data_IF_186568152143
#
_entry.id   IF_186568152143
#
_cell.length_a   1.000
_cell.length_b   1.000
_cell.length_c   1.000
_cell.angle_alpha   90.00
_cell.angle_beta   90.00
_cell.angle_gamma   90.00
#
_symmetry.space_group_name_H-M   'P 1'
#
loop_
_entity.id
_entity.type
_entity.pdbx_description
1 polymer ?
#
# COMPACT_ATOMS: atom_id res chain seq x y z
N UNK A 1 -16.90 -11.43 15.66
CA UNK A 1 -15.92 -12.05 15.15
C UNK A 1 -15.68 -12.20 14.16
N UNK A 2 -13.66 -11.28 13.48
CA UNK A 2 -13.84 -11.86 11.82
C UNK A 2 -12.31 -12.14 12.02
N UNK A 3 -12.27 -13.55 11.31
CA UNK A 3 -10.95 -14.07 10.97
C UNK A 3 -10.09 -13.62 9.83
N UNK A 4 -8.95 -13.71 9.70
CA UNK A 4 -8.00 -13.30 8.33
C UNK A 4 -8.72 -14.69 7.09
N UNK A 5 -8.70 -14.51 5.87
CA UNK A 5 -9.19 -15.63 5.46
C UNK A 5 -8.01 -17.08 4.96
N UNK A 6 -6.62 -16.49 5.57
CA UNK A 6 -5.85 -17.48 5.83
C UNK A 6 -4.93 -17.29 6.73
N UNK A 7 -4.59 -18.16 7.69
CA UNK A 7 -3.16 -17.99 8.88
C UNK A 7 -1.81 -17.16 8.01
N UNK A 8 -1.29 -16.49 8.66
CA UNK A 8 0.17 -15.76 8.37
C UNK A 8 0.75 -15.89 9.45
N UNK A 9 2.07 -15.77 9.29
CA UNK A 9 2.98 -15.58 10.34
C UNK A 9 4.19 -15.04 9.60
N UNK A 10 4.77 -14.10 10.21
CA UNK A 10 5.99 -12.86 9.35
C UNK A 10 5.46 -12.19 8.32
N UNK A 11 4.33 -11.30 8.28
CA UNK A 11 3.89 -11.01 7.94
C UNK A 11 3.91 -9.49 7.42
N UNK A 12 4.23 -8.69 6.41
CA UNK A 12 4.31 -7.03 6.15
C UNK A 12 2.84 -6.43 5.96
N UNK A 13 2.62 -5.43 6.60
CA UNK A 13 1.25 -4.57 6.86
C UNK A 13 1.65 -3.45 6.26
N UNK A 14 1.20 -2.91 5.07
CA UNK A 14 1.42 -1.71 4.60
C UNK A 14 0.21 -0.81 4.58
N UNK A 15 -0.12 0.80 5.30
CA UNK A 15 -1.17 1.20 4.78
C UNK A 15 -1.00 1.69 3.35
N UNK A 16 -2.10 1.54 2.23
CA UNK A 16 -2.02 1.81 1.10
C UNK A 16 -2.98 3.43 0.64
N UNK A 17 -2.11 3.68 -0.14
CA UNK A 17 -2.97 5.42 -0.09
C UNK A 17 -4.06 5.92 -0.16
N UNK A 18 -4.83 4.61 -0.37
CA UNK A 18 -6.46 5.11 -0.45
C UNK A 18 -7.17 4.66 1.16
N UNK A 19 -6.01 4.03 1.63
CA UNK A 19 -6.41 3.74 3.35
C UNK A 19 -6.71 2.05 3.62
N UNK A 20 -6.79 1.27 2.37
CA UNK A 20 -6.37 0.23 2.80
C UNK A 20 -5.79 -0.41 3.57
N UNK A 21 -5.86 -1.50 3.95
CA UNK A 21 -4.21 -2.01 4.49
C UNK A 21 -3.70 -3.32 3.45
N UNK A 22 -2.97 -3.60 3.08
CA UNK A 22 -2.25 -4.44 2.36
C UNK A 22 -1.60 -5.77 3.41
N UNK A 23 -2.04 -6.69 3.51
CA UNK A 23 -0.78 -7.72 4.14
C UNK A 23 -0.27 -8.93 3.30
N UNK A 24 1.41 -8.60 3.09
CA UNK A 24 2.04 -9.57 2.09
C UNK A 24 3.00 -10.33 3.00
N UNK A 25 3.68 -10.76 2.67
CA UNK A 25 4.58 -11.91 2.66
C UNK A 25 4.42 -12.82 3.73
N UNK A 26 5.32 -13.86 4.19
CA UNK A 26 4.97 -14.65 5.27
C UNK A 26 4.73 -16.42 5.03
N UNK A 27 4.32 -16.75 6.10
CA UNK A 27 3.76 -18.33 5.73
C UNK A 27 2.64 -18.80 6.87
N UNK A 28 1.97 -19.63 6.27
CA UNK A 28 0.76 -20.02 7.24
C UNK A 28 1.18 -20.70 9.04
N UNK A 29 2.71 -21.36 8.70
CA UNK A 29 2.93 -22.12 10.51
C UNK A 29 4.38 -21.89 9.71
N UNK A 30 5.00 -22.13 11.87
CA UNK A 30 6.41 -21.85 11.74
C UNK A 30 6.63 -20.33 12.73
N UNK A 31 7.84 -19.84 12.38
CA UNK A 31 8.12 -18.81 13.15
C UNK A 31 9.08 -17.77 12.23
N UNK A 32 9.73 -16.83 12.78
CA UNK A 32 10.68 -15.86 12.31
C UNK A 32 11.59 -16.76 12.63
N UNK A 33 13.31 -16.66 11.93
CA UNK A 33 14.58 -17.57 11.87
C UNK A 33 14.50 -18.24 10.97
N UNK A 34 15.77 -19.25 11.03
CA UNK A 34 16.74 -20.29 9.71
C UNK A 34 15.55 -21.57 9.84
N UNK A 35 14.50 -21.63 8.87
CA UNK A 35 14.61 -23.32 8.20
C UNK A 35 13.44 -23.21 9.32
N UNK A 36 12.21 -22.55 10.13
CA UNK A 36 11.61 -22.56 10.72
C UNK A 36 10.11 -22.60 10.03
N UNK A 37 10.08 -21.87 8.84
CA UNK A 37 8.87 -21.47 8.17
C UNK A 37 8.27 -22.33 7.37
N UNK A 38 7.06 -23.14 7.44
CA UNK A 38 6.73 -23.88 6.26
C UNK A 38 5.25 -23.37 5.52
N UNK A 39 5.00 -23.83 4.81
CA UNK A 39 4.05 -23.58 3.54
C UNK A 39 3.79 -21.53 3.49
N UNK A 40 4.52 -21.45 2.65
CA UNK A 40 4.57 -20.01 2.64
C UNK A 40 3.13 -19.49 1.65
N UNK A 41 2.64 -17.97 1.80
CA UNK A 41 1.35 -17.36 1.53
C UNK A 41 1.64 -16.87 0.41
N UNK A 42 1.59 -17.39 -0.58
CA UNK A 42 2.21 -16.35 -2.05
C UNK A 42 0.61 -15.54 -2.31
N UNK A 43 -0.83 -15.13 -1.43
CA UNK A 43 -1.69 -14.77 -1.89
C UNK A 43 -1.71 -13.20 -0.89
N UNK A 44 -1.46 -12.09 -1.04
CA UNK A 44 -1.35 -10.94 -0.62
C UNK A 44 -3.18 -10.67 0.15
N UNK A 45 -3.81 -10.06 1.16
CA UNK A 45 -4.72 -9.45 1.63
C UNK A 45 -4.79 -8.28 1.34
N UNK A 46 -5.62 -7.82 0.75
CA UNK A 46 -6.37 -6.58 0.93
C UNK A 46 -7.63 -5.94 2.27
N UNK A 47 -7.01 -5.42 3.32
CA UNK A 47 -7.94 -5.37 4.28
C UNK A 47 -8.96 -3.57 4.38
N UNK A 48 -9.72 -3.59 4.06
CA UNK A 48 -10.58 -2.74 3.84
C UNK A 48 -11.09 -2.48 5.11
N UNK A 49 -10.65 -0.87 6.26
CA UNK A 49 -10.69 -0.89 7.73
C UNK A 49 -12.25 -0.39 7.73
N UNK A 50 -13.18 0.54 6.45
CA UNK A 50 -14.10 1.13 7.15
C UNK A 50 -15.07 0.37 6.19
N UNK A 51 -15.04 -0.92 5.76
CA UNK A 51 -16.06 -2.00 5.00
C UNK A 51 -16.95 -2.69 6.35
N UNK A 52 -17.64 -3.20 5.73
CA UNK A 52 -18.79 -4.14 6.36
C UNK A 52 -18.28 -5.31 6.91
N UNK A 53 -18.40 -5.10 8.13
CA UNK A 53 -17.92 -6.99 9.20
C UNK A 53 -17.95 -8.01 8.24
N UNK A 54 -17.19 -8.77 7.70
CA UNK A 54 -16.86 -10.17 7.94
C UNK A 54 -16.78 -9.85 5.71
N UNK A 55 -17.16 -8.61 5.05
CA UNK A 55 -16.64 -8.11 3.58
C UNK A 55 -15.42 -7.64 4.11
N UNK A 56 -14.29 -7.54 4.81
CA UNK A 56 -13.22 -6.22 5.02
C UNK A 56 -11.78 -6.81 4.02
N UNK A 57 -11.70 -7.97 4.05
CA UNK A 57 -10.40 -9.06 3.66
C UNK A 57 -11.32 -8.91 1.74
N UNK A 58 -10.06 -8.89 1.34
CA UNK A 58 -10.35 -9.77 -0.29
C UNK A 58 -8.86 -9.71 -0.77
N UNK A 59 -8.93 -11.37 -1.20
CA UNK A 59 -7.19 -12.10 -1.81
C UNK A 59 -7.02 -11.77 -3.01
N UNK A 60 -5.64 -11.16 -2.88
CA UNK A 60 -5.28 -10.79 -4.46
C UNK A 60 -4.91 -11.97 -5.02
N UNK A 61 -4.43 -12.04 -6.37
CA UNK A 61 -3.10 -12.88 -6.70
C UNK A 61 -2.75 -13.32 -6.41
N UNK A 62 -1.63 -14.86 -6.83
CA UNK A 62 -1.11 -15.64 -6.10
C UNK A 62 0.63 -15.00 -6.40
N UNK A 63 1.78 -14.68 -6.06
CA UNK A 63 2.70 -14.27 -6.89
C UNK A 63 3.87 -16.04 -7.03
N UNK A 64 4.63 -16.35 -8.07
CA UNK A 64 4.86 -17.08 -8.06
C UNK A 64 6.14 -17.55 -7.15
N UNK A 65 6.40 -16.12 -6.30
CA UNK A 65 8.26 -16.23 -5.35
C UNK A 65 7.32 -16.34 -3.85
N UNK A 66 8.11 -17.35 -2.85
CA UNK A 66 7.91 -17.87 -1.76
C UNK A 66 8.09 -15.97 -0.97
N UNK A 67 7.73 -15.35 -0.16
CA UNK A 67 8.36 -14.23 0.38
C UNK A 67 8.28 -14.86 2.01
N UNK A 68 9.27 -15.50 2.80
CA UNK A 68 9.70 -15.68 3.99
C UNK A 68 10.37 -14.72 4.44
N UNK A 69 11.12 -15.47 5.84
CA UNK A 69 12.01 -14.56 6.60
C UNK A 69 12.82 -13.96 6.11
N UNK A 70 13.09 -12.51 6.12
CA UNK A 70 13.98 -11.74 5.75
C UNK A 70 13.56 -11.36 4.54
N UNK A 71 12.21 -11.31 4.06
CA UNK A 71 11.25 -10.68 3.39
C UNK A 71 10.91 -9.04 3.94
N UNK A 72 10.87 -8.33 3.03
CA UNK A 72 10.35 -6.88 3.74
C UNK A 72 9.16 -6.54 1.90
N UNK A 73 8.76 -5.47 2.63
CA UNK A 73 7.69 -4.46 1.86
C UNK A 73 7.77 -3.17 1.89
N UNK A 74 7.86 -2.27 0.94
CA UNK A 74 7.22 -0.65 1.18
C UNK A 74 7.01 -0.33 -0.01
N UNK A 75 5.67 1.02 0.90
CA UNK A 75 4.73 1.74 -0.23
C UNK A 75 5.84 2.30 -1.05
N UNK A 76 5.77 2.68 -2.47
CA UNK A 76 6.63 3.36 -3.02
C UNK A 76 5.68 4.93 -3.23
N UNK A 77 6.49 5.99 -3.71
CA UNK A 77 5.75 6.97 -4.34
C UNK A 77 4.27 7.46 -5.15
N UNK A 78 4.74 6.72 -6.02
CA UNK A 78 3.95 6.68 -6.87
C UNK A 78 2.56 5.17 -6.61
N UNK A 79 2.68 4.88 -5.28
CA UNK A 79 1.24 3.74 -5.18
C UNK A 79 1.38 2.58 -5.52
N UNK A 80 2.51 2.10 -5.68
CA UNK A 80 3.32 0.71 -5.94
C UNK A 80 3.72 0.19 -5.04
N UNK A 81 3.64 -1.02 -4.36
CA UNK A 81 4.28 -1.80 -3.26
C UNK A 81 5.39 -2.54 -3.95
N UNK A 82 6.70 -2.14 -3.37
CA UNK A 82 7.95 -3.14 -3.69
C UNK A 82 8.25 -3.77 -2.60
N UNK A 83 8.74 -5.27 -2.99
CA UNK A 83 8.97 -6.28 -2.16
C UNK A 83 9.93 -6.68 -2.63
N UNK A 84 10.75 -7.47 -1.49
CA UNK A 84 12.49 -8.08 -2.00
C UNK A 84 12.47 -8.94 -1.10
N UNK A 85 13.97 -9.71 -1.12
CA UNK A 85 14.23 -10.64 0.05
C UNK A 85 13.17 -12.51 -0.70
N UNK A 86 13.24 -13.34 0.29
CA UNK A 86 13.94 -13.98 1.25
C UNK A 86 14.94 -14.36 1.54
N UNK A 87 15.63 -14.76 2.96
CA UNK A 87 16.84 -15.48 3.65
C UNK A 87 16.28 -16.11 4.60
N UNK A 88 15.73 -17.41 4.11
CA UNK A 88 14.98 -17.95 5.58
C UNK A 88 16.48 -18.83 5.63
N UNK A 89 17.51 -18.31 5.73
CA UNK A 89 18.98 -19.47 6.34
C UNK A 89 19.61 -18.88 6.78
N UNK A 90 20.53 -19.62 7.59
CA UNK A 90 21.67 -18.73 8.47
C UNK A 90 22.61 -18.05 7.43
N UNK A 91 22.85 -18.64 6.33
CA UNK A 91 23.91 -17.88 5.32
C UNK A 91 23.26 -17.58 3.93
N UNK A 92 23.63 -17.54 3.02
CA UNK A 92 22.95 -17.11 1.46
C UNK A 92 22.92 -18.97 1.08
N UNK A 93 21.95 -19.63 0.67
CA UNK A 93 21.75 -20.91 0.10
C UNK A 93 20.97 -20.79 -1.13
N UNK A 94 21.51 -20.93 -2.29
CA UNK A 94 20.88 -20.87 -3.49
C UNK A 94 20.16 -22.32 -4.17
N UNK A 95 20.78 -23.41 -3.83
CA UNK A 95 20.56 -24.72 -4.05
C UNK A 95 20.21 -25.71 -2.94
N UNK A 96 19.57 -26.85 -3.25
CA UNK A 96 19.37 -27.73 -2.63
C UNK A 96 18.82 -27.57 -1.34
N UNK A 97 17.84 -26.58 -1.15
CA UNK A 97 16.84 -26.40 -0.15
C UNK A 97 15.75 -25.71 -0.75
N UNK A 98 14.06 -25.96 0.03
CA UNK A 98 13.10 -25.95 -0.34
C UNK A 98 12.70 -24.49 -0.59
N UNK A 99 12.89 -23.63 -0.14
CA UNK A 99 12.88 -21.60 0.12
C UNK A 99 14.25 -21.08 -0.21
N UNK A 100 15.29 -21.44 -1.73
CA UNK A 100 16.63 -20.57 -1.69
C UNK A 100 16.04 -19.39 -1.71
N UNK A 101 17.85 -18.55 -1.29
CA UNK A 101 17.59 -17.28 -1.22
C UNK A 101 16.99 -16.80 -2.29
N UNK A 102 16.05 -15.43 -2.11
CA UNK A 102 15.61 -14.86 -3.47
C UNK A 102 16.26 -13.34 -3.11
N UNK A 103 17.48 -12.56 -3.81
CA UNK A 103 17.47 -11.42 -4.11
C UNK A 103 17.14 -10.45 -4.65
N UNK A 104 15.58 -11.09 -5.43
CA UNK A 104 15.31 -10.62 -6.53
C UNK A 104 14.10 -9.25 -5.68
N UNK A 105 13.76 -8.38 -6.85
CA UNK A 105 12.89 -7.34 -6.15
C UNK A 105 11.31 -7.25 -7.10
N UNK A 106 9.71 -7.47 -6.97
CA UNK A 106 9.10 -7.57 -7.53
C UNK A 106 8.20 -5.97 -7.22
N UNK A 107 7.50 -5.83 -8.18
CA UNK A 107 6.83 -4.26 -7.65
C UNK A 107 5.27 -4.64 -8.38
N UNK A 108 4.41 -4.28 -7.73
CA UNK A 108 2.87 -4.14 -8.15
C UNK A 108 1.79 -3.23 -7.21
N UNK A 109 1.05 -3.11 -8.23
CA UNK A 109 0.06 -2.17 -8.01
C UNK A 109 -1.48 -2.93 -7.93
N UNK A 110 -1.28 -2.73 -6.26
CA UNK A 110 -2.29 -3.37 -4.98
C UNK A 110 -3.95 -2.89 -5.89
N UNK A 111 -3.94 -1.76 -6.56
CA UNK A 111 -5.28 -1.03 -6.54
C UNK A 111 -4.95 -0.62 -8.53
N UNK A 112 -5.71 -0.93 -9.22
CA UNK A 112 -6.05 -0.25 -10.69
C UNK A 112 -6.73 1.24 -10.19
N UNK A 113 -5.60 2.29 -10.55
CA UNK A 113 -6.23 3.61 -10.25
C UNK A 113 -6.51 3.83 -11.54
N UNK A 114 -7.81 4.34 -12.20
CA UNK A 114 -8.23 4.51 -13.17
C UNK A 114 -7.88 5.94 -13.28
N UNK A 115 -7.77 6.49 -14.76
CA UNK A 115 -7.43 8.26 -15.16
C UNK A 115 -8.51 8.70 -15.03
N UNK A 116 -9.15 10.02 -14.28
CA UNK A 116 -9.86 10.36 -14.16
C UNK A 116 -10.60 11.22 -15.22
N UNK A 117 -12.08 10.89 -15.30
CA UNK A 117 -13.05 11.70 -15.94
C UNK A 117 -13.46 13.31 -16.13
N UNK A 118 -13.52 13.71 -14.95
CA UNK A 118 -14.06 15.13 -13.81
C UNK A 118 -14.10 15.02 -12.82
N UNK A 119 -13.52 15.93 -12.04
CA UNK A 119 -13.30 16.52 -10.59
C UNK A 119 -14.71 17.59 -10.56
N UNK A 120 -15.77 17.54 -9.90
CA UNK A 120 -16.95 18.52 -10.18
C UNK A 120 -17.46 18.74 -8.23
N UNK A 121 -16.42 18.51 -7.05
CA UNK A 121 -17.24 18.66 -6.44
C UNK A 121 -16.14 18.34 -5.08
N UNK A 122 -15.22 19.06 -3.85
CA UNK A 122 -14.24 19.03 -2.89
C UNK A 122 -15.07 17.34 -2.30
N UNK A 123 -16.23 17.26 -1.96
CA UNK A 123 -16.90 15.78 -1.56
C UNK A 123 -16.37 14.63 -2.44
N UNK A 124 -16.01 14.86 -3.32
CA UNK A 124 -15.23 13.81 -4.27
C UNK A 124 -14.02 13.64 -4.25
N UNK A 125 -13.25 14.45 -3.55
CA UNK A 125 -11.51 14.54 -3.17
C UNK A 125 -10.92 14.30 -1.76
N UNK A 126 -10.77 13.28 -2.08
CA UNK A 126 -9.48 13.13 -0.46
C UNK A 126 -8.48 12.89 -0.65
N UNK A 127 -7.57 13.99 0.06
CA UNK A 127 -6.09 14.13 -0.13
C UNK A 127 -5.53 13.65 1.65
N UNK A 128 -4.62 12.90 1.30
CA UNK A 128 -3.88 12.30 2.33
C UNK A 128 -2.24 12.06 2.27
N UNK A 129 -2.07 12.48 3.50
CA UNK A 129 -0.29 11.88 3.84
C UNK A 129 0.29 10.87 4.04
N UNK A 130 1.04 9.94 3.74
CA UNK A 130 1.35 8.91 4.46
C UNK A 130 2.83 8.97 4.70
N UNK A 131 3.21 8.13 6.11
CA UNK A 131 4.54 8.32 6.46
C UNK A 131 5.06 7.32 6.05
N UNK A 132 6.23 7.18 5.54
CA UNK A 132 6.74 5.92 5.12
C UNK A 132 7.33 5.11 5.92
N UNK A 133 6.92 3.65 5.80
CA UNK A 133 7.19 2.65 7.06
C UNK A 133 8.98 2.28 6.82
N UNK A 134 9.75 2.28 7.50
CA UNK A 134 11.27 1.24 7.44
C UNK A 134 10.69 -0.26 7.83
N UNK A 135 11.28 -1.22 7.27
CA UNK A 135 10.11 -2.25 7.35
C UNK A 135 11.22 -3.36 7.45
N UNK A 136 11.78 -4.26 8.78
CA UNK A 136 11.92 -5.23 8.88
C UNK A 136 11.74 -6.59 10.00
N UNK A 137 12.19 -7.35 9.58
CA UNK A 137 11.53 -8.50 10.47
C UNK A 137 10.08 -8.22 10.85
N UNK A 138 9.42 -7.83 9.98
CA UNK A 138 7.74 -7.57 9.53
C UNK A 138 7.33 -7.07 10.53
N UNK A 139 8.32 -5.79 11.21
CA UNK A 139 8.04 -4.52 12.00
C UNK A 139 7.96 -3.02 11.18
N UNK A 140 7.01 -3.03 10.52
CA UNK A 140 6.94 -1.70 10.01
C UNK A 140 6.86 -0.13 10.63
N UNK A 141 7.83 0.31 11.26
CA UNK A 141 7.87 1.69 11.95
C UNK A 141 7.59 2.55 12.03
N UNK A 142 6.97 3.74 12.23
CA UNK A 142 6.90 5.08 11.57
C UNK A 142 5.84 5.21 10.73
N UNK A 143 5.04 3.90 10.17
CA UNK A 143 3.86 4.27 9.22
C UNK A 143 2.69 4.95 9.74
N UNK A 144 2.30 5.61 8.99
CA UNK A 144 0.94 6.71 9.50
C UNK A 144 0.23 7.35 8.39
N UNK A 145 -0.93 6.77 8.03
CA UNK A 145 -2.31 8.08 7.16
C UNK A 145 -2.58 8.71 8.00
N UNK A 146 -2.44 10.36 7.48
CA UNK A 146 -3.49 11.30 7.81
C UNK A 146 -4.06 11.91 6.64
N UNK A 147 -5.60 11.91 6.92
CA UNK A 147 -6.92 12.37 5.89
C UNK A 147 -6.63 13.73 6.39
N UNK A 148 -6.36 14.69 4.87
CA UNK A 148 -6.43 16.08 4.89
C UNK A 148 -7.91 16.77 4.74
N UNK A 149 -7.86 17.52 5.89
CA UNK A 149 -9.19 18.34 5.42
C UNK A 149 -9.02 19.04 4.11
N UNK A 150 -10.21 18.87 3.29
CA UNK A 150 -10.09 19.40 1.88
C UNK A 150 -11.02 21.24 2.58
N UNK A 151 -10.18 22.03 1.66
CA UNK A 151 -10.49 23.57 1.57
C UNK A 151 -11.20 24.12 0.33
N UNK A 152 -10.82 22.95 -0.68
CA UNK A 152 -11.33 23.96 -2.18
C UNK A 152 -10.92 22.95 -3.38
N UNK A 153 -11.73 22.77 -4.08
CA UNK A 153 -11.25 22.30 -5.76
C UNK A 153 -11.77 23.48 -6.73
N UNK A 154 -10.91 23.64 -7.52
CA UNK A 154 -11.42 24.76 -8.86
C UNK A 154 -10.03 23.96 -9.93
N UNK A 155 -11.04 24.41 -11.24
CA UNK A 155 -10.88 23.89 -12.16
C UNK A 155 -9.88 25.27 -12.75
N UNK A 156 -8.47 24.42 -13.30
CA UNK A 156 -7.40 25.92 -13.49
C UNK A 156 -6.74 25.49 -15.03
N UNK A 157 -7.20 24.88 -15.50
CA UNK A 157 -6.94 24.54 -17.11
C UNK A 157 -8.07 22.77 -17.60
N UNK A 158 -7.63 22.76 -18.72
CA UNK A 158 -7.99 21.34 -19.43
C UNK A 158 -7.43 20.12 -18.83
N UNK A 159 -8.64 19.68 -18.15
CA UNK A 159 -8.53 18.23 -17.48
C UNK A 159 -7.05 18.56 -15.98
N UNK A 160 -7.06 20.21 -15.56
CA UNK A 160 -6.11 20.41 -14.08
C UNK A 160 -7.07 21.06 -13.24
N UNK A 161 -6.95 20.57 -12.03
CA UNK A 161 -7.45 20.95 -11.18
C UNK A 161 -6.61 21.57 -9.79
N UNK A 162 -6.72 22.22 -9.10
CA UNK A 162 -6.08 23.01 -7.98
C UNK A 162 -7.16 22.45 -6.77
N UNK A 163 -6.41 21.38 -5.86
CA UNK A 163 -7.00 21.10 -4.87
C UNK A 163 -6.37 21.85 -3.21
N UNK A 164 -7.03 22.63 -2.67
CA UNK A 164 -6.75 22.62 -1.60
C UNK A 164 -6.94 22.03 -0.43
N UNK A 165 -5.95 22.06 0.81
CA UNK A 165 -6.44 21.23 1.47
C UNK A 165 -5.63 21.68 2.67
N UNK A 166 -6.03 21.88 4.23
CA UNK A 166 -5.46 21.93 5.57
C UNK A 166 -4.72 21.10 6.05
N UNK A 167 -3.18 21.62 6.38
CA UNK A 167 -2.26 20.36 7.15
C UNK A 167 -2.39 19.85 8.53
N UNK A 168 -2.23 18.83 9.27
CA UNK A 168 -2.96 18.58 10.39
C UNK A 168 -2.44 19.46 11.41
N UNK A 169 -3.41 19.32 12.44
CA UNK A 169 -3.56 20.32 13.11
C UNK A 169 -2.40 20.64 14.27
N UNK A 170 -1.86 19.03 14.58
CA UNK A 170 -0.77 19.22 15.75
C UNK A 170 0.15 18.17 15.24
N UNK A 171 1.17 18.30 15.88
CA UNK A 171 2.29 17.48 15.50
C UNK A 171 2.32 16.09 16.65
N UNK A 172 1.14 16.07 17.32
CA UNK A 172 0.52 14.51 17.27
C UNK A 172 0.19 13.73 16.54
N UNK A 173 -0.24 14.81 15.67
CA UNK A 173 -1.50 13.76 14.94
C UNK A 173 0.01 13.61 13.71
N UNK A 174 0.47 14.47 13.22
CA UNK A 174 1.98 14.30 12.42
C UNK A 174 2.79 15.00 12.87
N UNK A 175 3.89 14.06 13.86
CA UNK A 175 5.04 14.40 13.63
C UNK A 175 5.93 14.99 12.81
N UNK A 176 6.89 15.89 12.61
CA UNK A 176 7.73 16.96 11.68
C UNK A 176 8.22 15.18 11.31
N UNK A 177 8.68 15.54 9.39
CA UNK A 177 9.28 14.22 9.14
C UNK A 177 8.82 14.13 7.37
N UNK A 178 8.97 13.32 6.42
CA UNK A 178 8.53 13.40 5.60
C UNK A 178 7.70 12.14 5.20
N UNK A 179 6.40 13.02 3.92
CA UNK A 179 5.10 12.22 3.88
C UNK A 179 4.96 12.13 2.73
N UNK A 180 4.72 10.66 1.86
CA UNK A 180 4.09 10.90 0.54
C UNK A 180 2.71 11.38 0.79
N UNK A 181 2.75 11.91 -0.47
CA UNK A 181 1.54 13.00 -0.54
C UNK A 181 0.35 12.34 -1.82
N UNK A 182 -0.82 11.59 -1.35
CA UNK A 182 -1.66 11.51 -2.41
C UNK A 182 -2.60 11.90 -2.42
N UNK A 183 -3.58 12.04 -3.74
CA UNK A 183 -4.86 12.32 -3.63
C UNK A 183 -5.90 11.30 -4.48
N UNK A 184 -7.12 11.13 -4.08
CA UNK A 184 -7.56 10.33 -4.58
C UNK A 184 -9.24 10.78 -4.89
N UNK A 185 -10.10 10.27 -6.08
CA UNK A 185 -11.44 10.66 -5.99
C UNK A 185 -12.39 9.50 -5.67
N UNK A 186 -13.35 9.88 -5.06
CA UNK A 186 -14.26 8.78 -4.27
C UNK A 186 -15.38 8.89 -5.40
N UNK A 187 -14.94 7.49 -6.57
CA UNK A 187 -15.52 7.27 -7.41
C UNK A 187 -16.57 5.93 -7.13
N UNK A 188 -18.17 6.31 -6.68
CA UNK A 188 -18.84 5.46 -6.18
C UNK A 188 -18.83 4.56 -7.32
N UNK A 189 -18.97 3.04 -7.05
CA UNK A 189 -19.16 2.24 -8.04
C UNK A 189 -20.15 2.52 -9.45
N UNK A 190 -19.71 3.20 -10.90
CA UNK A 190 -20.26 2.70 -12.02
C UNK A 190 -20.73 1.35 -12.70
N UNK A 191 -21.23 0.66 -12.13
CA UNK A 191 -21.62 -0.71 -12.91
C UNK A 191 -21.63 -0.59 -14.24
N UNK A 192 -20.93 -0.61 -14.88
CA UNK A 192 -21.38 -0.74 -16.17
C UNK A 192 -21.42 0.02 -17.37
N UNK A 193 -20.37 -0.34 -18.06
CA UNK A 193 -20.81 0.50 -19.90
C UNK A 193 -19.50 0.43 -20.39
N UNK A 194 -19.47 -0.48 -21.54
CA UNK A 194 -18.16 -1.17 -22.21
C UNK A 194 -17.23 -0.06 -23.13
N UNK A 195 -16.29 0.48 -23.10
CA UNK A 195 -15.65 0.99 -24.03
C UNK A 195 -14.21 -0.01 -23.72
N UNK A 196 -13.40 0.14 -24.81
CA UNK A 196 -11.87 -0.13 -25.43
C UNK A 196 -11.27 0.89 -25.63
N UNK A 197 -10.39 1.67 -25.13
CA UNK A 197 -9.28 1.89 -25.58
C UNK A 197 -8.13 1.71 -24.34
N UNK A 198 -6.89 1.98 -25.97
CA UNK A 198 -5.46 2.37 -24.95
C UNK A 198 -4.98 3.27 -24.71
N UNK A 199 -3.84 2.83 -23.87
CA UNK A 199 -3.04 4.05 -23.33
C UNK A 199 -3.03 4.52 -21.82
N UNK A 200 -2.42 3.38 -20.85
CA UNK A 200 -2.28 4.17 -19.53
C UNK A 200 -1.13 4.67 -18.93
N UNK A 201 -1.92 5.92 -18.37
CA UNK A 201 -0.82 6.82 -17.52
C UNK A 201 -1.66 7.50 -16.16
N UNK A 202 -1.03 7.22 -15.02
CA UNK A 202 -1.31 7.40 -14.08
C UNK A 202 -0.76 9.12 -13.83
N UNK A 203 -1.75 9.78 -13.16
CA UNK A 203 -1.51 11.39 -12.85
C UNK A 203 -1.08 11.44 -11.65
N UNK A 204 0.17 11.86 -11.88
CA UNK A 204 1.42 12.60 -10.94
C UNK A 204 0.55 13.92 -10.09
N UNK A 205 0.41 13.93 -9.23
CA UNK A 205 0.40 15.09 -8.96
C UNK A 205 1.48 15.91 -7.62
N UNK A 206 2.50 15.78 -8.24
CA UNK A 206 3.92 16.29 -7.54
C UNK A 206 4.36 14.98 -6.31
N UNK A 207 5.70 14.49 -7.36
CA UNK A 207 6.65 13.14 -7.26
C UNK A 207 7.55 14.07 -5.47
N UNK A 208 6.91 14.61 -4.82
CA UNK A 208 7.68 15.24 -3.72
C UNK A 208 7.65 14.64 -2.27
N UNK A 209 8.86 14.48 -1.70
CA UNK A 209 8.89 14.35 -0.35
C UNK A 209 8.49 16.01 0.48
N UNK A 210 7.39 15.68 0.97
CA UNK A 210 7.45 16.87 1.21
C UNK A 210 8.12 16.90 2.96
N UNK A 211 8.64 17.66 3.27
CA UNK A 211 9.32 18.19 4.34
C UNK A 211 8.13 18.75 4.71
N UNK A 212 7.24 17.97 6.42
CA UNK A 212 6.32 18.79 7.02
C UNK A 212 6.97 18.83 8.49
N UNK A 213 6.80 20.11 8.52
CA UNK A 213 6.92 20.91 9.98
C UNK A 213 6.01 21.64 10.46
N UNK A 214 5.28 21.68 11.77
CA UNK A 214 3.80 22.31 11.80
C UNK A 214 4.64 23.32 13.17
N UNK A 215 4.52 24.63 12.61
CA UNK A 215 5.05 25.33 13.65
C UNK A 215 3.97 25.46 14.92
#
# INVERSE_FOLDING_TARGET
>A
MENMPMPRVMSDMLILPDGDVIIINGARSGTAGWESAINPVTRPLIYNPNGKAGARFSVMAASSRPRLYHSTAVLLTDGRVLVGGSNPHKYYNFTGVDFPTDLSLESFSPHIYRPLQRFLKTSAVSVRIVAPSFNTHSFSMNQRMVVLKGAGVSRVGSNVYRVAASGPSNPEIAPPGYYCCFSFMLVFRVLDCGLRFSNMLAYKVDDALLPFTIN
#
